data_IF_955340564855
#
_entry.id   IF_955340564855
#
_cell.length_a   1.000
_cell.length_b   1.000
_cell.length_c   1.000
_cell.angle_alpha   90.00
_cell.angle_beta   90.00
_cell.angle_gamma   90.00
#
_symmetry.space_group_name_H-M   'P 1'
#
loop_
_entity.id
_entity.type
_entity.pdbx_description
1 polymer ?
#
# COMPACT_ATOMS: atom_id res chain seq x y z
N UNK A 1 -4.30 -1.97 3.51
CA UNK A 1 -4.26 -3.51 4.34
C UNK A 1 -3.21 -3.39 4.92
N UNK A 2 -3.29 -3.14 6.40
CA UNK A 2 -2.18 -3.09 7.57
C UNK A 2 -2.17 -1.78 7.74
N UNK A 3 -2.58 -1.23 8.48
CA UNK A 3 -2.16 0.01 9.66
C UNK A 3 -0.68 0.41 10.48
N UNK A 4 -0.08 -0.78 10.63
CA UNK A 4 1.49 -0.61 11.02
C UNK A 4 2.41 0.20 10.76
N UNK A 5 3.78 0.43 11.30
CA UNK A 5 4.80 0.83 10.56
C UNK A 5 4.64 1.67 8.93
N UNK A 6 4.82 0.58 8.40
CA UNK A 6 4.72 -0.09 7.03
C UNK A 6 3.57 0.87 6.64
N UNK A 7 2.92 0.67 6.73
CA UNK A 7 1.27 0.38 5.85
C UNK A 7 1.27 2.35 6.23
N UNK A 8 1.33 2.51 7.59
CA UNK A 8 0.62 3.91 7.88
C UNK A 8 1.65 4.93 7.08
N UNK A 9 3.09 4.75 6.77
CA UNK A 9 4.11 5.42 6.43
C UNK A 9 3.66 5.41 4.53
N UNK A 10 2.98 4.17 3.98
CA UNK A 10 2.36 4.40 2.88
C UNK A 10 0.98 5.34 2.67
N UNK A 11 0.26 5.00 3.98
CA UNK A 11 -1.10 5.53 3.49
C UNK A 11 -0.50 7.45 3.60
N UNK A 12 0.56 8.04 4.65
CA UNK A 12 0.90 9.54 4.79
C UNK A 12 1.42 9.63 3.45
N UNK A 13 2.48 9.16 2.82
CA UNK A 13 3.25 9.35 1.71
C UNK A 13 1.60 9.74 0.55
N UNK A 14 0.91 8.77 0.16
CA UNK A 14 -0.14 8.44 -0.70
C UNK A 14 -1.12 10.00 -0.48
N UNK A 15 -1.34 10.22 0.83
CA UNK A 15 -2.53 11.61 0.76
C UNK A 15 -1.33 12.77 0.64
N UNK A 16 -0.24 12.70 1.34
CA UNK A 16 0.52 13.82 0.51
C UNK A 16 0.92 13.52 -1.53
N UNK A 17 0.90 12.71 -1.54
CA UNK A 17 0.40 12.93 -2.73
C UNK A 17 -0.78 13.42 -3.52
N UNK A 18 -1.87 13.32 -2.90
CA UNK A 18 -2.76 14.21 -3.11
C UNK A 18 -3.93 13.41 -3.30
N UNK A 19 -4.09 12.36 -2.90
CA UNK A 19 -5.31 11.06 -3.36
C UNK A 19 -5.90 11.81 -2.74
N UNK A 20 -8.06 11.41 -3.61
CA UNK A 20 -8.50 12.21 -3.04
C UNK A 20 -9.40 11.28 -1.90
N UNK A 21 -8.96 10.06 -2.00
CA UNK A 21 -9.94 8.87 -1.21
C UNK A 21 -9.20 7.65 -0.64
N UNK A 22 -9.17 7.11 0.57
CA UNK A 22 -8.42 6.24 1.46
C UNK A 22 -8.87 5.42 1.99
N UNK A 23 -9.19 4.07 1.34
CA UNK A 23 -9.93 3.15 2.67
C UNK A 23 -8.49 2.51 3.33
N UNK A 24 -9.06 2.27 4.38
CA UNK A 24 -8.11 1.63 5.42
C UNK A 24 -8.78 0.34 6.32
N UNK A 25 -7.39 -0.41 5.99
CA UNK A 25 -8.11 -1.96 6.78
C UNK A 25 -7.08 -2.37 7.59
N UNK A 26 -7.33 -2.84 8.77
CA UNK A 26 -6.52 -3.71 9.83
C UNK A 26 -6.77 -4.57 10.79
N UNK A 27 -6.82 -5.59 10.69
CA UNK A 27 -7.10 -6.85 11.79
C UNK A 27 -7.24 -6.24 13.32
N UNK A 28 -6.48 -5.11 13.75
CA UNK A 28 -6.53 -4.55 14.91
C UNK A 28 -7.09 -2.72 14.96
N UNK A 29 -7.99 -3.14 15.14
CA UNK A 29 -9.10 -1.86 15.69
C UNK A 29 -8.44 -1.22 16.15
N UNK A 30 -7.72 -1.01 16.88
CA UNK A 30 -6.80 -0.25 17.74
C UNK A 30 -5.78 0.78 17.07
N UNK A 31 -5.24 0.08 15.95
CA UNK A 31 -4.47 0.06 15.13
C UNK A 31 -5.04 1.39 13.85
N UNK A 32 -6.09 0.56 13.66
CA UNK A 32 -6.75 1.59 12.11
C UNK A 32 -7.54 2.50 12.72
N UNK A 33 -8.01 2.80 14.11
CA UNK A 33 -8.31 4.01 14.69
C UNK A 33 -7.42 4.95 14.52
N UNK A 34 -6.26 4.42 15.28
CA UNK A 34 -5.30 5.62 15.57
C UNK A 34 -4.84 6.33 14.34
N UNK A 35 -4.23 5.54 13.52
CA UNK A 35 -4.17 5.89 12.17
C UNK A 35 -5.31 6.69 11.19
N UNK A 36 -6.76 6.30 11.18
CA UNK A 36 -7.57 7.24 10.80
C UNK A 36 -8.05 8.55 11.54
N UNK A 37 -7.91 8.39 12.78
CA UNK A 37 -7.29 9.67 13.48
C UNK A 37 -6.27 11.04 13.11
N UNK A 38 -5.31 10.06 12.92
CA UNK A 38 -3.94 10.97 12.43
C UNK A 38 -3.78 11.31 11.06
N UNK A 39 -4.64 10.41 10.25
CA UNK A 39 -4.87 11.46 8.70
C UNK A 39 -6.12 12.16 8.71
N UNK A 40 -6.90 12.12 9.43
CA UNK A 40 -8.20 13.27 9.12
C UNK A 40 -7.73 14.15 9.51
N UNK A 41 -6.73 14.54 10.71
CA UNK A 41 -6.57 15.45 11.64
C UNK A 41 -5.39 16.57 10.54
N UNK A 42 -4.31 15.82 9.73
CA UNK A 42 -3.54 16.08 8.77
C UNK A 42 -3.76 16.23 7.60
N UNK A 43 -5.15 15.64 6.95
CA UNK A 43 -5.24 15.74 5.39
C UNK A 43 -6.84 15.84 5.75
N UNK A 44 -7.57 16.87 5.96
CA UNK A 44 -9.14 16.84 5.62
C UNK A 44 -9.57 17.01 5.00
N UNK A 45 -8.56 17.69 3.36
CA UNK A 45 -9.31 16.94 2.06
C UNK A 45 -9.55 15.55 1.94
N UNK A 46 -9.04 14.42 2.13
CA UNK A 46 -8.66 12.70 1.89
C UNK A 46 -9.63 12.32 2.45
N UNK A 47 -10.91 12.18 1.24
CA UNK A 47 -12.28 11.22 2.04
C UNK A 47 -11.63 9.80 2.80
N UNK A 48 -11.40 9.76 3.81
CA UNK A 48 -11.54 8.50 4.79
C UNK A 48 -12.30 7.24 4.86
N UNK A 49 -12.07 5.62 4.43
CA UNK A 49 -13.31 5.31 4.79
C UNK A 49 -12.92 4.07 5.33
N UNK A 50 -13.67 2.84 6.32
CA UNK A 50 -12.96 1.19 6.03
C UNK A 50 -13.50 0.59 4.97
N UNK A 51 -12.66 -0.84 5.18
CA UNK A 51 -12.74 -1.89 4.21
C UNK A 51 -13.97 -1.78 3.61
N UNK A 52 -13.70 -1.50 1.94
CA UNK A 52 -14.87 -1.14 1.21
C UNK A 52 -15.48 -2.46 0.90
N UNK A 53 -17.16 -2.83 0.61
CA UNK A 53 -17.65 -4.01 -0.11
C UNK A 53 -17.18 -4.38 -1.53
N UNK A 54 -16.63 -3.48 -1.94
CA UNK A 54 -15.81 -4.23 -3.23
C UNK A 54 -14.57 -2.98 -3.84
N UNK A 55 -13.88 -3.65 -4.58
CA UNK A 55 -12.61 -2.92 -5.22
C UNK A 55 -12.70 -2.02 -6.65
N UNK A 56 -13.94 -2.69 -6.54
CA UNK A 56 -14.34 -1.81 -8.29
C UNK A 56 -14.15 -0.52 -8.25
N UNK A 57 -13.61 0.43 -8.78
CA UNK A 57 -13.45 1.27 -9.07
C UNK A 57 -12.18 2.30 -7.91
N UNK A 58 -11.21 0.98 -7.39
CA UNK A 58 -10.02 1.79 -7.09
C UNK A 58 -9.35 1.45 -7.75
N UNK A 59 -8.00 2.49 -7.67
CA UNK A 59 -6.52 2.50 -8.80
C UNK A 59 -5.52 1.66 -8.11
N UNK A 60 -5.60 1.61 -7.09
CA UNK A 60 -4.49 1.18 -5.98
C UNK A 60 -5.18 0.25 -4.78
N UNK A 61 -4.59 -1.15 -4.88
CA UNK A 61 -4.68 -2.19 -3.72
C UNK A 61 -2.98 -2.40 -3.10
N UNK A 62 -2.54 -1.89 -1.83
CA UNK A 62 -1.70 -1.87 -1.04
C UNK A 62 -1.99 -2.97 -0.55
N UNK A 63 -0.92 -3.94 0.22
CA UNK A 63 -0.56 -4.69 1.67
C UNK A 63 0.68 -4.34 2.08
N UNK A 64 0.43 -3.09 3.27
CA UNK A 64 1.18 -2.57 4.16
C UNK A 64 1.40 -3.78 5.23
N UNK A 65 0.92 -5.27 5.31
CA UNK A 65 1.11 -6.09 6.18
C UNK A 65 2.01 -7.54 6.49
N UNK A 66 2.04 -8.28 7.20
CA UNK A 66 2.69 -9.27 7.08
C UNK A 66 2.33 -9.96 6.18
N UNK A 67 0.97 -10.05 5.94
CA UNK A 67 -0.17 -11.55 5.25
C UNK A 67 0.67 -11.94 3.99
N UNK A 68 0.91 -13.06 3.51
CA UNK A 68 1.17 -13.49 2.76
C UNK A 68 3.03 -13.51 2.64
N UNK A 69 3.69 -13.28 3.82
CA UNK A 69 5.17 -13.32 3.92
C UNK A 69 5.47 -14.94 4.26
N UNK A 70 6.57 -15.81 3.64
CA UNK A 70 6.65 -17.13 4.42
C UNK A 70 6.33 -16.86 6.21
N UNK A 71 6.07 -18.31 6.04
CA UNK A 71 5.45 -18.28 7.51
C UNK A 71 4.02 -17.86 7.80
N UNK A 72 3.25 -16.87 7.43
CA UNK A 72 2.20 -16.21 7.11
C UNK A 72 1.03 -16.02 5.88
N UNK A 73 1.10 -17.60 5.13
CA UNK A 73 0.28 -17.48 4.25
C UNK A 73 -0.92 -17.33 3.84
N UNK A 74 -1.44 -16.19 4.92
CA UNK A 74 -2.88 -15.45 4.80
C UNK A 74 -2.88 -14.42 3.83
N UNK A 75 -4.43 -14.16 3.21
CA UNK A 75 -4.53 -12.99 2.46
C UNK A 75 -4.91 -12.06 2.77
N UNK A 76 -4.36 -10.47 2.55
CA UNK A 76 -4.49 -9.68 3.45
C UNK A 76 -5.81 -9.08 3.05
N UNK A 77 -6.76 -9.66 2.60
CA UNK A 77 -8.27 -8.94 2.43
C UNK A 77 -9.01 -10.29 2.39
N UNK A 78 -10.18 -10.34 2.58
CA UNK A 78 -11.22 -11.29 2.39
C UNK A 78 -10.97 -11.46 1.18
N UNK A 79 -10.99 -13.01 0.89
CA UNK A 79 -11.10 -13.65 -0.72
C UNK A 79 -12.08 -13.20 -1.37
N UNK A 80 -13.51 -13.34 -1.09
CA UNK A 80 -14.59 -12.36 -1.48
C UNK A 80 -14.35 -11.21 -2.01
N UNK A 81 -13.88 -10.46 -1.23
CA UNK A 81 -13.20 -8.91 -1.62
C UNK A 81 -12.35 -8.93 -2.85
N UNK A 82 -11.10 -9.54 -2.84
CA UNK A 82 -10.04 -9.84 -3.37
C UNK A 82 -10.70 -10.46 -5.05
N UNK A 83 -11.75 -11.11 -5.29
CA UNK A 83 -13.06 -11.67 -6.26
C UNK A 83 -13.40 -10.54 -7.28
N UNK A 84 -13.98 -9.25 -6.42
CA UNK A 84 -13.80 -8.21 -7.10
C UNK A 84 -13.10 -7.22 -7.44
N UNK A 85 -11.80 -7.30 -7.40
CA UNK A 85 -10.62 -6.75 -8.16
C UNK A 85 -10.33 -6.84 -9.61
N UNK A 86 -10.81 -5.66 -10.32
CA UNK A 86 -10.97 -5.05 -11.67
C UNK A 86 -9.05 -5.25 -12.39
N UNK A 87 -9.11 -5.37 -13.24
CA UNK A 87 -7.73 -5.77 -14.40
C UNK A 87 -7.19 -4.36 -14.53
N UNK A 88 -8.02 -3.42 -14.15
CA UNK A 88 -7.26 -1.64 -14.41
C UNK A 88 -6.36 -1.18 -13.43
N UNK A 89 -6.79 -1.97 -11.96
CA UNK A 89 -6.37 -1.60 -11.00
C UNK A 89 -4.37 -2.02 -10.77
N UNK A 90 -3.99 -1.21 -9.89
CA UNK A 90 -2.52 -1.32 -9.46
C UNK A 90 -2.47 -2.22 -8.31
N UNK A 91 -1.81 -3.34 -7.94
CA UNK A 91 -1.50 -3.70 -6.62
C UNK A 91 -0.25 -4.19 -6.13
N UNK A 92 0.20 -3.64 -5.08
CA UNK A 92 1.55 -3.24 -4.70
C UNK A 92 1.65 -4.12 -3.14
N UNK A 93 2.76 -4.65 -2.79
CA UNK A 93 2.65 -5.66 -1.47
C UNK A 93 3.78 -5.37 -1.14
N UNK A 94 3.98 -5.02 0.58
CA UNK A 94 5.42 -4.48 1.24
C UNK A 94 6.64 -6.08 1.48
N UNK A 95 5.83 -7.07 1.68
CA UNK A 95 6.26 -8.73 1.96
C UNK A 95 7.41 -8.79 0.38
N UNK A 96 8.55 -9.17 0.71
CA UNK A 96 9.85 -9.38 0.27
C UNK A 96 10.07 -10.24 -0.07
N UNK A 97 9.64 -11.62 0.86
CA UNK A 97 9.60 -12.89 0.66
C UNK A 97 8.97 -13.89 0.98
N UNK A 98 7.82 -14.45 -0.09
CA UNK A 98 8.07 -14.34 -1.28
C UNK A 98 8.59 -13.01 -2.49
N UNK A 99 8.75 -13.28 -3.11
CA UNK A 99 8.85 -12.11 -3.60
C UNK A 99 7.39 -11.61 -4.73
N UNK A 100 6.93 -13.19 -5.33
CA UNK A 100 5.72 -12.90 -5.45
C UNK A 100 4.77 -13.33 -4.36
N UNK A 101 4.07 -12.85 -3.72
CA UNK A 101 2.92 -13.23 -2.66
C UNK A 101 1.20 -13.70 -2.95
N UNK A 102 0.69 -14.50 -2.58
CA UNK A 102 -0.44 -14.72 -2.74
C UNK A 102 -1.55 -14.07 -3.45
N UNK A 103 -1.16 -12.60 -3.03
CA UNK A 103 -1.96 -11.80 -3.03
C UNK A 103 -1.71 -11.20 -5.34
N UNK A 104 -0.39 -10.93 -4.41
CA UNK A 104 0.15 -10.26 -5.89
C UNK A 104 0.17 -11.69 -7.26
N UNK A 105 0.25 -12.97 -6.90
CA UNK A 105 -0.13 -13.86 -7.82
C UNK A 105 -1.58 -13.67 -8.33
N UNK A 106 -2.51 -13.53 -7.52
CA UNK A 106 -3.61 -13.56 -7.81
C UNK A 106 -4.13 -11.95 -8.17
N UNK A 107 -3.62 -11.34 -8.06
CA UNK A 107 -3.61 -9.57 -9.04
C UNK A 107 -3.32 -9.72 -10.20
N UNK A 108 -1.85 -11.10 -10.40
CA UNK A 108 -1.40 -10.67 -11.95
C UNK A 108 -2.51 -11.72 -12.73
N UNK A 109 -2.70 -12.97 -11.91
CA UNK A 109 -3.68 -13.93 -12.96
C UNK A 109 -5.21 -13.27 -13.58
N UNK A 110 -5.60 -12.12 -12.71
CA UNK A 110 -6.89 -11.20 -13.62
C UNK A 110 -6.44 -10.04 -14.22
N UNK A 111 -4.74 -10.31 -14.49
CA UNK A 111 -4.72 -8.93 -15.50
C UNK A 111 -4.06 -7.63 -14.52
N UNK A 112 -4.22 -7.46 -13.61
CA UNK A 112 -3.54 -5.98 -12.63
C UNK A 112 -1.60 -6.21 -13.03
N UNK A 113 -1.73 -5.18 -13.01
CA UNK A 113 -0.56 -4.53 -12.70
C UNK A 113 0.39 -4.92 -11.59
N UNK A 114 1.23 -5.28 -11.12
CA UNK A 114 1.57 -5.19 -9.55
C UNK A 114 3.43 -4.95 -9.28
N UNK A 115 3.71 -4.31 -7.96
CA UNK A 115 4.56 -3.91 -7.48
C UNK A 115 4.85 -4.83 -6.94
N UNK A 116 6.50 -5.69 -6.12
CA UNK A 116 6.83 -6.80 -5.23
C UNK A 116 7.12 -5.80 -4.19
N UNK A 117 7.34 -5.98 -3.05
CA UNK A 117 8.14 -5.72 -2.01
C UNK A 117 9.69 -5.42 -1.76
N UNK A 118 10.45 -6.32 -2.78
CA UNK A 118 11.97 -5.70 -3.12
C UNK A 118 12.29 -4.62 -4.04
N UNK A 119 10.96 -4.21 -5.37
CA UNK A 119 11.00 -3.46 -5.96
C UNK A 119 10.72 -1.48 -5.27
N UNK A 120 10.06 -1.74 -3.70
CA UNK A 120 9.45 -1.08 -3.27
C UNK A 120 10.53 -0.66 -2.34
N UNK A 121 11.38 -1.77 -1.51
CA UNK A 121 12.53 -1.82 -0.97
C UNK A 121 13.86 -0.87 -1.71
N UNK A 122 14.01 -1.26 -3.13
CA UNK A 122 15.02 -0.64 -3.73
C UNK A 122 14.69 0.96 -3.99
N UNK A 123 13.03 1.35 -4.20
CA UNK A 123 12.68 2.85 -4.53
C UNK A 123 13.20 3.97 -3.40
N UNK A 124 12.44 3.08 -2.29
CA UNK A 124 13.26 3.85 -0.66
C UNK A 124 14.53 3.74 -0.34
N UNK A 125 15.52 2.97 -1.02
CA UNK A 125 16.41 2.79 -0.65
C UNK A 125 17.41 3.91 -1.24
N UNK A 126 16.95 4.26 -2.50
CA UNK A 126 17.49 5.42 -3.13
C UNK A 126 17.30 6.63 -2.41
N UNK A 127 16.08 7.19 -2.11
CA UNK A 127 15.23 8.09 -1.58
C UNK A 127 16.33 8.33 0.15
N UNK A 128 16.24 7.08 0.72
CA UNK A 128 17.40 7.45 1.88
C UNK A 128 18.35 7.53 1.87
N UNK A 129 19.67 7.24 0.86
CA UNK A 129 20.52 7.01 0.05
C UNK A 129 20.66 8.95 -0.16
N UNK A 130 19.61 9.20 -0.70
CA UNK A 130 19.96 10.73 -1.03
C UNK A 130 20.13 11.69 -0.02
N UNK A 131 19.02 11.49 0.95
CA UNK A 131 18.45 12.14 2.10
C UNK A 131 19.85 11.77 3.39
N UNK A 132 20.19 11.38 3.44
CA UNK A 132 21.44 10.93 4.53
C UNK A 132 23.19 11.51 3.92
N UNK A 133 22.61 11.99 1.85
CA UNK A 133 23.69 12.37 1.34
C UNK A 133 24.71 11.31 0.68
N UNK A 134 24.61 9.92 1.29
CA UNK A 134 25.19 9.18 0.65
C UNK A 134 25.17 9.12 -1.15
N UNK A 135 23.99 9.15 -1.82
CA UNK A 135 23.71 9.50 -3.10
C UNK A 135 23.29 11.37 -3.30
N UNK A 136 24.41 11.42 -4.49
CA UNK A 136 23.43 12.83 -4.93
C UNK A 136 22.41 13.32 -5.39
N UNK A 137 21.41 14.08 -4.67
CA UNK A 137 20.03 14.33 -5.09
C UNK A 137 20.22 14.72 -6.56
N UNK A 138 18.92 13.79 -7.47
CA UNK A 138 19.11 14.36 -8.61
C UNK A 138 18.50 15.72 -9.14
N UNK A 139 19.22 16.74 -9.58
CA UNK A 139 19.15 18.08 -9.35
C UNK A 139 17.46 18.25 -10.54
N UNK A 140 16.34 18.52 -9.95
CA UNK A 140 15.04 18.38 -11.09
C UNK A 140 15.75 18.86 -12.44
N UNK A 141 14.93 18.26 -13.41
CA UNK A 141 15.08 19.21 -14.38
C UNK A 141 14.30 19.89 -14.32
N UNK A 142 14.34 21.36 -14.05
CA UNK A 142 13.39 22.11 -14.34
C UNK A 142 12.78 22.52 -15.96
N UNK A 143 11.48 22.16 -15.69
CA UNK A 143 10.32 22.04 -17.33
C UNK A 143 9.74 22.96 -16.65
#
# INVERSE_FOLDING_TARGET
>A
SGCGGVGSAIAWGLCEAGILQLALHDQNPATLQQLHNRLAAHFPHVQLSDLPTTLTGLDLVVNGSPAGMTGFASLPLPQALLETLPAATHVADVVTAPIVTPLLAFARDRGCTIQTGPEMALAQMKLMGQFIGAIPQEQGAAA
#
